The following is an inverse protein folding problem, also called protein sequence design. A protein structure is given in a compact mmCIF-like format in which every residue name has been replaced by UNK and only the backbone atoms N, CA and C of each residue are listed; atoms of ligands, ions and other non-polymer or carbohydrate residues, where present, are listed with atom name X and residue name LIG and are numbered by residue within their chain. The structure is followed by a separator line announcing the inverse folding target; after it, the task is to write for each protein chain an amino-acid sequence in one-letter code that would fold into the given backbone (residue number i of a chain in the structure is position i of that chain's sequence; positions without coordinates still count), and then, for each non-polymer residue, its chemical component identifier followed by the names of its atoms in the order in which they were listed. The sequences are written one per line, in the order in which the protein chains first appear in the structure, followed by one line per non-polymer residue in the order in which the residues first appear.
data_IF_414051912396
#
_entry.id   IF_414051912396
#
_cell.length_a   1.000
_cell.length_b   1.000
_cell.length_c   1.000
_cell.angle_alpha   90.00
_cell.angle_beta   90.00
_cell.angle_gamma   90.00
#
_symmetry.space_group_name_H-M   'P 1'
#
loop_
_entity.id
_entity.type
_entity.pdbx_description
1 polymer ?
#
# COMPACT_ATOMS: atom_id res chain seq x y z
N UNK A 1 14.45 21.53 -13.47
CA UNK A 1 14.67 21.62 -12.33
C UNK A 1 14.81 20.12 -12.10
N UNK A 2 16.41 19.53 -12.22
CA UNK A 2 16.37 18.28 -11.36
C UNK A 2 16.98 18.71 -10.17
N UNK A 3 16.52 18.15 -8.99
CA UNK A 3 17.08 18.17 -7.56
C UNK A 3 17.83 17.06 -7.90
N UNK A 4 19.13 17.18 -7.43
CA UNK A 4 20.11 16.69 -7.00
C UNK A 4 19.69 15.20 -5.85
N UNK A 5 19.83 14.22 -6.14
CA UNK A 5 18.99 12.97 -5.52
C UNK A 5 19.48 12.05 -5.09
N UNK A 6 21.39 12.73 -5.23
CA UNK A 6 22.34 11.92 -4.95
C UNK A 6 22.14 12.53 -3.42
N UNK A 7 21.31 11.71 -2.89
CA UNK A 7 21.56 12.38 -1.14
C UNK A 7 22.03 10.77 -0.46
N UNK A 8 22.45 10.77 0.09
CA UNK A 8 23.30 9.34 1.14
C UNK A 8 21.87 9.34 1.70
N UNK A 9 20.83 9.38 2.24
CA UNK A 9 19.76 9.57 2.73
C UNK A 9 18.34 8.61 2.01
N UNK A 10 18.97 8.60 0.25
CA UNK A 10 17.94 8.55 -0.44
C UNK A 10 18.29 7.34 -1.63
N UNK A 11 17.74 6.88 -2.29
CA UNK A 11 17.80 5.84 -3.88
C UNK A 11 17.75 7.06 -5.26
N UNK A 12 18.48 7.08 -5.40
CA UNK A 12 17.64 7.36 -7.20
C UNK A 12 16.30 6.79 -7.88
N UNK A 13 15.96 7.30 -8.59
CA UNK A 13 14.86 7.01 -9.19
C UNK A 13 15.08 5.74 -9.60
N UNK A 14 16.03 5.34 -10.31
CA UNK A 14 16.90 3.69 -11.01
C UNK A 14 17.10 2.93 -9.98
N UNK A 15 17.94 3.30 -9.05
CA UNK A 15 17.93 2.01 -8.20
C UNK A 15 16.77 1.87 -7.42
N UNK A 16 16.27 3.12 -7.03
CA UNK A 16 14.74 2.25 -6.57
C UNK A 16 13.75 1.69 -7.52
N UNK A 17 13.55 2.11 -9.23
CA UNK A 17 13.00 0.40 -10.00
C UNK A 17 13.49 -1.02 -9.74
N UNK A 18 14.86 -0.23 -9.78
CA UNK A 18 15.93 -2.00 -9.57
C UNK A 18 15.23 -2.73 -7.84
N UNK A 19 15.21 -1.44 -7.03
CA UNK A 19 14.70 -2.77 -5.98
C UNK A 19 13.45 -2.98 -5.93
N UNK A 20 12.23 -1.77 -6.56
CA UNK A 20 10.80 -2.57 -6.52
C UNK A 20 10.97 -3.73 -7.52
N UNK A 21 11.76 -3.90 -8.41
CA UNK A 21 11.79 -5.14 -9.16
C UNK A 21 11.83 -6.36 -8.49
N UNK A 22 13.10 -6.35 -7.77
CA UNK A 22 13.50 -7.52 -6.88
C UNK A 22 12.86 -7.64 -5.66
N UNK A 23 11.88 -6.42 -5.11
CA UNK A 23 10.98 -7.04 -3.87
C UNK A 23 9.63 -7.69 -4.73
N UNK A 24 9.21 -7.48 -6.22
CA UNK A 24 8.32 -7.85 -6.72
C UNK A 24 8.49 -9.72 -6.96
N UNK A 25 9.79 -9.72 -7.46
CA UNK A 25 10.32 -11.30 -7.84
C UNK A 25 10.59 -12.24 -6.35
N UNK A 26 10.69 -11.17 -5.13
CA UNK A 26 10.70 -11.90 -3.64
C UNK A 26 8.78 -12.34 -3.37
N UNK A 27 8.00 -11.25 -3.58
CA UNK A 27 6.96 -11.75 -3.06
C UNK A 27 6.01 -12.51 -4.27
N UNK A 28 6.74 -12.80 -5.79
CA UNK A 28 5.94 -13.39 -6.59
C UNK A 28 6.51 -14.93 -6.66
N UNK A 29 7.80 -14.92 -5.52
CA UNK A 29 7.88 -16.27 -5.72
C UNK A 29 7.88 -17.03 -3.83
N UNK A 30 6.98 -16.04 -2.90
CA UNK A 30 6.90 -16.54 -1.62
C UNK A 30 5.66 -17.89 -1.52
N UNK A 31 5.67 -18.44 -0.77
CA UNK A 31 4.61 -19.36 -0.39
C UNK A 31 3.30 -19.12 -0.90
N UNK A 32 2.08 -19.41 -1.26
CA UNK A 32 0.57 -19.30 -1.20
C UNK A 32 0.63 -19.04 0.39
N UNK A 33 0.97 -19.83 1.70
CA UNK A 33 0.45 -19.56 2.68
C UNK A 33 0.71 -18.17 3.18
N UNK A 34 2.19 -17.92 3.46
CA UNK A 34 3.37 -16.94 3.49
C UNK A 34 2.19 -15.87 3.28
N UNK A 35 1.70 -15.68 1.67
CA UNK A 35 1.05 -14.79 0.66
C UNK A 35 -0.41 -14.33 1.30
N UNK A 36 -1.24 -15.56 1.80
CA UNK A 36 -2.47 -15.37 2.07
C UNK A 36 -2.39 -15.12 3.52
N UNK A 37 -1.25 -15.19 4.41
CA UNK A 37 -1.29 -14.73 6.22
C UNK A 37 -1.26 -13.38 5.88
N UNK A 38 0.33 -12.94 5.27
CA UNK A 38 0.44 -11.62 4.89
C UNK A 38 -0.85 -10.53 4.43
N UNK A 39 -1.53 -10.87 3.46
CA UNK A 39 -2.63 -10.57 3.27
C UNK A 39 -3.70 -10.28 4.07
N UNK A 40 -3.68 -11.50 4.80
CA UNK A 40 -4.93 -11.08 6.18
C UNK A 40 -4.56 -10.29 7.23
N UNK A 41 -3.27 -9.88 7.08
CA UNK A 41 -2.54 -8.72 8.37
C UNK A 41 -2.53 -7.98 7.49
N UNK A 42 -2.20 -7.28 6.35
CA UNK A 42 -2.37 -6.13 5.40
C UNK A 42 -3.97 -5.49 5.72
N UNK A 43 -5.10 -6.89 5.54
CA UNK A 43 -5.90 -6.23 5.34
C UNK A 43 -6.17 -5.82 6.75
N UNK A 44 -6.17 -6.77 7.65
CA UNK A 44 -6.02 -6.06 9.56
C UNK A 44 -6.12 -4.35 9.50
N UNK A 45 -4.75 -4.69 9.32
CA UNK A 45 -4.00 -3.42 9.72
C UNK A 45 -4.52 -1.75 8.33
N UNK A 46 -4.41 -2.13 7.49
CA UNK A 46 -5.84 -1.32 6.72
C UNK A 46 -7.02 -0.70 7.27
N UNK A 47 -7.50 -1.78 8.31
CA UNK A 47 -8.97 -1.83 8.28
C UNK A 47 -9.11 -0.61 9.85
N UNK A 48 -7.83 -0.81 10.14
CA UNK A 48 -7.91 0.32 11.52
C UNK A 48 -7.96 1.42 11.11
N UNK A 49 -6.40 1.86 10.00
CA UNK A 49 -6.95 3.52 9.48
C UNK A 49 -8.05 3.38 8.75
N UNK A 50 -8.68 2.55 8.48
CA UNK A 50 -10.08 3.15 7.96
C UNK A 50 -11.22 3.36 8.96
N UNK A 51 -11.14 3.05 10.08
CA UNK A 51 -12.11 2.96 11.12
C UNK A 51 -11.21 4.46 11.99
N UNK A 52 -10.30 4.73 11.99
CA UNK A 52 -9.81 5.78 12.48
C UNK A 52 -10.66 7.55 11.46
N UNK A 53 -10.21 6.82 10.28
CA UNK A 53 -10.97 7.97 9.57
C UNK A 53 -12.01 7.80 9.51
N UNK A 54 -12.79 7.19 9.78
CA UNK A 54 -14.67 7.58 9.76
C UNK A 54 -14.48 8.19 11.29
N UNK A 55 -14.15 7.75 12.20
CA UNK A 55 -13.78 8.35 13.60
C UNK A 55 -13.80 10.16 13.32
N UNK A 56 -12.22 10.12 12.93
CA UNK A 56 -12.57 12.04 12.40
C UNK A 56 -13.29 12.66 11.26
N UNK A 57 -14.19 11.73 11.02
CA UNK A 57 -15.03 12.27 9.78
C UNK A 57 -16.63 12.61 10.64
N UNK A 58 -16.42 12.16 11.75
CA UNK A 58 -17.85 12.07 12.43
C UNK A 58 -17.87 13.35 13.29
N UNK A 59 -18.15 14.59 12.41
CA UNK A 59 -18.20 16.15 12.83
C UNK A 59 -19.86 16.43 12.13
N UNK A 60 -20.57 16.18 12.60
CA UNK A 60 -21.66 17.32 11.90
C UNK A 60 -21.67 18.22 11.74
N UNK A 61 -21.43 19.18 12.50
CA UNK A 61 -21.10 20.89 12.35
C UNK A 61 -20.42 20.72 11.08
N UNK A 62 -18.99 20.08 10.84
CA UNK A 62 -18.06 20.50 10.30
C UNK A 62 -18.59 19.66 8.80
N UNK A 63 -19.50 18.70 8.31
CA UNK A 63 -20.11 18.69 7.79
C UNK A 63 -20.91 19.07 6.98
N UNK A 64 -21.53 19.91 7.06
CA UNK A 64 -22.85 21.38 7.19
C UNK A 64 -21.44 22.34 6.68
N UNK A 65 -20.92 22.91 7.74
CA UNK A 65 -20.62 24.18 7.49
C UNK A 65 -19.17 24.35 6.91
N UNK A 66 -18.26 23.43 6.94
CA UNK A 66 -16.74 22.96 6.50
C UNK A 66 -16.85 21.89 5.87
N UNK A 67 -17.23 21.47 4.39
CA UNK A 67 -17.09 19.97 4.34
C UNK A 67 -15.88 19.36 4.01
N UNK A 68 -14.86 20.98 3.39
CA UNK A 68 -13.35 20.67 3.04
C UNK A 68 -12.05 20.48 3.96
N UNK A 69 -12.69 21.26 5.23
CA UNK A 69 -12.17 20.66 6.16
C UNK A 69 -11.99 19.45 6.68
N UNK A 70 -12.97 19.06 6.79
CA UNK A 70 -13.01 17.93 7.33
C UNK A 70 -12.94 16.52 6.77
N UNK A 71 -13.16 16.67 5.46
CA UNK A 71 -11.90 15.75 4.65
C UNK A 71 -10.52 15.95 4.19
N UNK A 72 -10.23 16.87 4.31
CA UNK A 72 -8.74 17.29 4.80
C UNK A 72 -8.49 16.61 6.50
N UNK A 73 -9.63 16.98 6.94
CA UNK A 73 -8.84 16.15 8.56
C UNK A 73 -9.18 14.52 8.30
N UNK A 74 -10.17 14.26 8.28
CA UNK A 74 -10.25 12.22 7.39
C UNK A 74 -8.48 12.44 6.68
N UNK A 75 -7.92 12.83 5.54
CA UNK A 75 -7.36 12.80 4.98
C UNK A 75 -6.19 12.51 5.38
N UNK A 76 -5.41 13.08 6.56
CA UNK A 76 -4.43 13.33 7.27
C UNK A 76 -4.34 12.07 7.67
N UNK A 77 -4.90 11.68 8.78
CA UNK A 77 -5.64 10.15 9.59
C UNK A 77 -5.34 9.52 8.88
N UNK A 78 -6.05 8.77 7.46
CA UNK A 78 -6.05 7.91 7.18
C UNK A 78 -4.62 7.57 6.85
N UNK A 79 -3.48 7.77 6.38
CA UNK A 79 -2.05 7.56 6.33
C UNK A 79 -1.45 6.44 7.19
N UNK A 80 -1.84 6.17 8.54
CA UNK A 80 -1.76 5.61 8.81
C UNK A 80 -1.85 4.08 9.10
N UNK A 81 -2.86 3.82 8.20
CA UNK A 81 -2.93 2.03 7.97
C UNK A 81 -2.20 1.40 7.10
N UNK A 82 -2.17 2.94 5.44
CA UNK A 82 -1.32 2.28 4.42
C UNK A 82 0.10 2.59 4.91
N UNK A 83 0.80 3.12 5.44
CA UNK A 83 2.28 3.34 5.97
C UNK A 83 2.76 2.34 6.69
N UNK A 84 1.43 1.77 7.79
CA UNK A 84 1.41 0.40 9.20
C UNK A 84 1.97 -0.92 7.91
N UNK A 85 0.86 -0.71 6.99
CA UNK A 85 1.43 -2.07 5.88
C UNK A 85 2.22 -2.12 5.57
N UNK A 86 2.80 -1.25 4.97
CA UNK A 86 4.51 -1.19 4.14
C UNK A 86 5.27 -1.22 5.10
N UNK A 87 5.22 -0.27 6.25
CA UNK A 87 6.67 -0.57 6.97
C UNK A 87 6.78 -2.18 7.74
N UNK A 88 5.35 -2.56 8.00
CA UNK A 88 5.50 -4.03 8.44
C UNK A 88 5.56 -5.01 7.08
N UNK A 89 5.49 -4.79 6.29
CA UNK A 89 5.81 -5.65 4.94
C UNK A 89 4.64 -6.78 4.67
N UNK A 90 3.90 -6.53 5.55
CA UNK A 90 2.53 -7.13 4.90
C UNK A 90 1.77 -6.83 3.09
N UNK A 91 1.29 -7.85 2.56
CA UNK A 91 0.97 -7.76 1.43
C UNK A 91 -0.31 -7.00 0.97
N UNK A 92 -0.49 -6.12 0.50
CA UNK A 92 -1.81 -4.98 0.14
C UNK A 92 -1.85 -5.25 -1.53
N UNK A 93 -2.90 -5.74 -1.72
CA UNK A 93 -2.88 -5.97 -3.28
C UNK A 93 -2.76 -5.09 -4.31
N UNK A 94 -3.48 -3.64 -3.56
CA UNK A 94 -3.00 -2.26 -4.42
C UNK A 94 -1.74 -1.67 -4.76
N UNK A 95 -0.63 -2.33 -3.44
CA UNK A 95 0.56 -2.26 -3.90
C UNK A 95 1.63 -2.77 -4.73
N UNK A 96 1.01 -4.57 -4.70
CA UNK A 96 1.95 -5.64 -5.04
C UNK A 96 1.63 -5.34 -6.57
N UNK A 97 0.67 -4.54 -6.83
CA UNK A 97 0.23 -4.50 -8.70
C UNK A 97 1.45 -3.33 -8.97
N UNK A 98 2.52 -2.44 -8.71
CA UNK A 98 3.36 -2.08 -8.93
C UNK A 98 4.85 -2.80 -8.87
N UNK A 99 4.76 -3.86 -7.52
CA UNK A 99 5.88 -4.56 -7.55
C UNK A 99 5.81 -5.30 -8.18
N UNK A 100 4.87 -6.69 -8.32
CA UNK A 100 5.23 -7.95 -9.22
C UNK A 100 5.22 -7.50 -10.69
N UNK A 101 4.32 -6.68 -11.37
CA UNK A 101 3.66 -5.73 -12.71
C UNK A 101 5.32 -5.56 -12.99
N UNK A 102 6.42 -4.32 -12.29
CA UNK A 102 7.09 -4.35 -12.67
C UNK A 102 8.60 -5.46 -12.60
N UNK A 103 8.20 -6.65 -12.09
CA UNK A 103 8.86 -7.68 -12.02
C UNK A 103 8.65 -8.67 -13.29
N UNK A 104 7.54 -8.55 -13.56
CA UNK A 104 6.77 -8.77 -14.76
C UNK A 104 7.45 -8.65 -16.19
N UNK A 105 7.35 -7.22 -16.05
CA UNK A 105 7.95 -6.52 -17.37
C UNK A 105 9.20 -6.48 -17.59
N UNK A 106 9.77 -6.69 -16.88
CA UNK A 106 11.54 -7.19 -16.58
C UNK A 106 12.20 -8.22 -16.56
N UNK A 107 10.63 -9.13 -16.96
CA UNK A 107 11.45 -10.79 -17.24
C UNK A 107 11.52 -11.70 -15.77
N UNK A 108 11.87 -11.03 -14.88
CA UNK A 108 12.03 -11.85 -13.72
C UNK A 108 11.34 -12.89 -12.72
N UNK A 109 10.39 -12.63 -13.02
CA UNK A 109 8.63 -13.11 -12.56
C UNK A 109 7.77 -13.08 -13.81
N UNK A 110 7.36 -14.89 -13.39
CA UNK A 110 6.25 -15.26 -14.60
C UNK A 110 4.63 -14.70 -13.99
N UNK A 111 4.29 -14.36 -15.27
CA UNK A 111 2.54 -13.37 -15.09
C UNK A 111 1.79 -14.53 -13.80
N UNK A 112 1.85 -15.79 -14.41
CA UNK A 112 0.81 -16.32 -13.67
C UNK A 112 1.19 -16.47 -11.73
N UNK A 113 2.98 -16.55 -12.17
CA UNK A 113 3.17 -16.26 -10.34
C UNK A 113 2.41 -14.65 -9.73
N UNK A 114 2.50 -13.80 -10.43
CA UNK A 114 1.84 -12.67 -10.20
C UNK A 114 0.46 -12.92 -10.20
N UNK A 115 -0.20 -13.43 -10.76
CA UNK A 115 -1.48 -13.58 -11.01
C UNK A 115 -1.75 -14.07 -9.45
N UNK A 116 -1.28 -15.52 -9.36
CA UNK A 116 -1.62 -15.96 -8.33
C UNK A 116 -1.44 -15.50 -6.92
N UNK A 117 -0.27 -14.68 -6.46
CA UNK A 117 -0.01 -13.55 -5.38
C UNK A 117 -1.27 -12.28 -5.17
N UNK A 118 -1.59 -11.76 -6.58
CA UNK A 118 -2.88 -10.93 -6.54
C UNK A 118 -4.13 -11.73 -6.00
N UNK A 119 -3.99 -12.75 -6.53
CA UNK A 119 -5.36 -13.18 -5.70
C UNK A 119 -5.57 -13.85 -4.59
N UNK A 120 -4.30 -14.46 -4.19
CA UNK A 120 -4.19 -14.59 -2.63
C UNK A 120 -3.88 -13.18 -1.68
N UNK A 121 -3.39 -12.34 -2.30
CA UNK A 121 -3.36 -11.15 -1.70
C UNK A 121 -4.80 -10.43 -1.37
N UNK A 122 -5.62 -10.53 -2.68
CA UNK A 122 -7.01 -9.97 -2.87
C UNK A 122 -7.80 -10.27 -1.72
N UNK A 123 -7.87 -11.92 -1.03
CA UNK A 123 -8.52 -12.30 -0.97
C UNK A 123 -8.20 -12.59 0.89
N UNK A 124 -7.16 -12.70 0.73
CA UNK A 124 -6.29 -12.48 2.49
C UNK A 124 -6.50 -11.08 2.65
N UNK A 125 -6.54 -9.77 2.36
CA UNK A 125 -6.73 -8.19 2.66
C UNK A 125 -8.35 -8.32 2.80
N UNK A 126 -9.15 -8.74 1.66
CA UNK A 126 -10.67 -9.32 1.79
C UNK A 126 -11.00 -10.06 3.33
N UNK A 127 -10.03 -10.92 3.90
CA UNK A 127 -10.93 -11.99 4.85
C UNK A 127 -10.53 -10.83 6.03
N UNK A 128 -8.59 -10.15 6.36
CA UNK A 128 -8.59 -9.41 7.00
C UNK A 128 -9.18 -8.26 7.51
N UNK A 129 -10.26 -7.30 6.25
CA UNK A 129 -10.94 -6.43 6.29
C UNK A 129 -12.16 -6.86 7.13
N UNK A 130 -13.04 -7.91 6.80
CA UNK A 130 -13.78 -8.52 7.23
C UNK A 130 -13.74 -8.79 8.31
N UNK A 131 -12.92 -9.63 8.74
CA UNK A 131 -12.49 -9.74 10.15
C UNK A 131 -12.54 -9.02 11.26
N UNK A 132 -11.69 -7.36 11.32
CA UNK A 132 -11.48 -6.38 11.59
C UNK A 132 -13.13 -5.85 11.58
N UNK A 133 -13.78 -5.56 11.06
CA UNK A 133 -15.40 -5.11 10.22
C UNK A 133 -16.11 -5.90 11.23
N UNK A 134 -16.23 -7.21 11.23
CA UNK A 134 -17.59 -7.74 11.72
C UNK A 134 -16.92 -8.26 12.76
N UNK A 135 -16.01 -8.87 13.50
CA UNK A 135 -15.25 -9.27 14.56
C UNK A 135 -14.86 -7.75 16.25
N UNK A 136 -14.41 -7.17 15.23
CA UNK A 136 -13.15 -6.26 16.33
C UNK A 136 -14.67 -4.81 16.04
N UNK A 137 -14.97 -4.14 15.13
CA UNK A 137 -15.84 -2.96 15.41
C UNK A 137 -17.00 -3.44 15.20
N UNK A 138 -17.45 -4.30 14.45
CA UNK A 138 -19.22 -4.74 14.61
C UNK A 138 -19.54 -5.54 15.96
N UNK A 139 -19.47 -6.45 16.17
CA UNK A 139 -19.37 -6.84 17.22
C UNK A 139 -19.00 -6.06 18.92
N UNK A 140 -17.50 -5.56 18.10
CA UNK A 140 -17.30 -4.48 19.14
C UNK A 140 -17.85 -3.09 19.48
N UNK A 141 -19.47 -3.08 18.99
CA UNK A 141 -19.97 -2.21 19.28
C UNK A 141 -19.01 -0.66 18.86
N UNK A 142 -18.15 -0.39 18.22
CA UNK A 142 -17.26 0.69 18.02
C UNK A 142 -17.96 1.99 17.37
N UNK A 143 -19.12 1.90 16.61
CA UNK A 143 -19.51 2.81 16.02
C UNK A 143 -21.42 2.68 16.36
N UNK A 144 -21.65 2.00 17.28
CA UNK A 144 -22.85 2.00 17.30
C UNK A 144 -24.30 3.03 17.62
N UNK A 145 -23.74 3.74 18.17
CA UNK A 145 -23.99 5.19 18.64
C UNK A 145 -24.11 6.41 17.69
N UNK A 146 -24.87 6.78 17.47
CA UNK A 146 -24.87 8.42 16.98
C UNK A 146 -24.46 9.43 17.66
N UNK A 147 -23.48 10.27 16.71
CA UNK A 147 -23.21 10.32 15.22
C UNK A 147 -22.69 9.38 14.65
N UNK A 148 -21.99 8.41 15.13
CA UNK A 148 -21.10 7.88 13.99
C UNK A 148 -21.92 6.77 12.83
N UNK A 149 -22.84 6.33 13.36
CA UNK A 149 -23.75 5.00 12.45
C UNK A 149 -24.49 6.18 11.30
N UNK A 150 -24.86 7.17 11.75
CA UNK A 150 -25.40 8.38 10.73
C UNK A 150 -24.30 8.60 9.81
N UNK A 151 -23.18 9.12 9.83
CA UNK A 151 -21.72 9.63 9.27
C UNK A 151 -21.44 8.04 8.50
N UNK A 152 -21.70 6.42 8.96
CA UNK A 152 -21.19 5.94 8.50
C UNK A 152 -22.29 5.69 7.27
N UNK A 153 -23.36 5.77 7.74
CA UNK A 153 -24.90 5.55 6.72
C UNK A 153 -24.20 6.61 5.14
N UNK A 154 -24.06 8.00 6.03
CA UNK A 154 -24.06 9.36 4.46
C UNK A 154 -22.50 8.84 3.82
N UNK A 155 -21.53 8.38 4.12
CA UNK A 155 -20.04 8.32 3.72
C UNK A 155 -20.41 6.83 2.65
N UNK A 156 -20.89 5.69 2.91
CA UNK A 156 -21.35 4.67 2.03
C UNK A 156 -21.93 4.87 1.24
N UNK A 157 -22.73 5.64 1.29
CA UNK A 157 -24.13 6.50 0.10
C UNK A 157 -23.25 7.24 -0.59
N UNK A 158 -22.50 8.35 -0.10
CA UNK A 158 -21.33 8.82 -1.39
C UNK A 158 -20.81 8.26 -2.14
N UNK A 159 -20.25 7.26 -1.42
CA UNK A 159 -19.08 6.34 -1.97
C UNK A 159 -19.16 5.40 -2.82
N UNK A 160 -20.92 4.78 -2.39
CA UNK A 160 -20.98 3.46 -3.37
C UNK A 160 -22.79 3.86 -4.46
N UNK A 161 -23.02 4.23 -3.51
CA UNK A 161 -24.64 4.45 -3.73
C UNK A 161 -24.81 5.30 -5.07
N UNK A 162 -24.65 6.92 -4.66
CA UNK A 162 -25.04 7.81 -5.44
C UNK A 162 -23.77 8.00 -7.11
N UNK A 163 -22.42 7.26 -6.58
CA UNK A 163 -21.32 7.63 -7.82
C UNK A 163 -21.83 6.36 -9.00
N UNK A 164 -22.03 6.46 -10.28
CA UNK A 164 -22.15 6.16 -11.47
C UNK A 164 -20.64 4.73 -11.34
N UNK A 165 -20.93 3.49 -11.81
CA UNK A 165 -19.46 2.47 -12.10
C UNK A 165 -18.37 3.51 -12.86
N UNK A 166 -18.77 4.08 -13.66
CA UNK A 166 -17.39 4.69 -14.63
C UNK A 166 -16.83 5.51 -13.77
N UNK A 167 -17.43 6.36 -12.85
CA UNK A 167 -16.77 7.44 -11.79
C UNK A 167 -15.73 6.74 -10.97
N UNK A 168 -16.61 5.52 -10.38
CA UNK A 168 -16.08 4.49 -9.53
C UNK A 168 -14.34 4.14 -10.14
N UNK A 169 -14.50 3.21 -11.12
CA UNK A 169 -13.29 2.84 -12.56
C UNK A 169 -12.57 4.29 -12.45
N UNK A 170 -12.93 4.91 -12.96
CA UNK A 170 -11.70 6.77 -12.83
C UNK A 170 -10.87 7.10 -11.79
N UNK A 171 -11.99 7.21 -10.63
CA UNK A 171 -10.92 7.31 -9.27
C UNK A 171 -10.12 6.52 -8.81
N UNK A 172 -10.67 5.09 -9.08
CA UNK A 172 -10.12 3.71 -8.89
C UNK A 172 -8.30 4.10 -9.49
N UNK A 173 -8.19 4.14 -10.68
CA UNK A 173 -7.32 4.25 -11.31
C UNK A 173 -6.20 5.73 -10.59
N UNK A 174 -6.62 6.91 -10.58
CA UNK A 174 -6.36 7.63 -9.49
C UNK A 174 -5.66 7.24 -8.08
N UNK A 175 -6.23 6.65 -7.42
CA UNK A 175 -6.53 6.19 -6.33
C UNK A 175 -4.98 5.21 -6.22
N UNK A 176 -4.91 4.36 -6.90
CA UNK A 176 -3.73 2.89 -7.39
C UNK A 176 -2.18 3.69 -7.66
N UNK A 177 -2.40 4.85 -8.90
CA UNK A 177 -1.57 5.71 -8.90
C UNK A 177 -0.58 6.52 -7.95
N UNK A 178 -1.66 6.79 -6.93
CA UNK A 178 -0.69 7.67 -5.89
C UNK A 178 -0.21 6.68 -4.43
N UNK A 179 -1.27 5.45 -4.37
CA UNK A 179 -0.60 4.47 -3.49
C UNK A 179 0.61 3.34 -4.12
N UNK A 180 0.89 3.65 -5.43
CA UNK A 180 1.80 3.40 -5.85
C UNK A 180 3.11 4.15 -6.07
N UNK A 181 2.81 5.43 -6.20
CA UNK A 181 4.04 6.41 -6.17
C UNK A 181 4.35 6.48 -4.75
N UNK A 182 3.21 6.67 -3.60
CA UNK A 182 3.52 6.34 -2.20
C UNK A 182 5.06 5.09 -1.87
N UNK A 183 4.59 4.27 -2.56
CA UNK A 183 5.58 2.73 -2.42
C UNK A 183 6.48 3.04 -3.22
N UNK A 184 6.85 3.40 -4.20
CA UNK A 184 8.18 4.43 -4.72
C UNK A 184 9.08 5.02 -4.34
N UNK A 185 8.60 6.27 -3.47
CA UNK A 185 8.82 7.45 -2.48
C UNK A 185 9.34 6.24 -1.36
N UNK A 186 8.29 5.59 -0.73
CA UNK A 186 8.66 4.63 0.10
C UNK A 186 9.88 3.45 0.47
N UNK A 187 10.16 3.41 -0.91
CA UNK A 187 11.51 2.46 -1.27
C UNK A 187 12.44 3.51 -1.60
N UNK A 188 12.03 4.54 -2.09
CA UNK A 188 13.54 5.48 -2.47
C UNK A 188 13.96 5.94 -1.11
N UNK A 189 13.43 6.21 0.32
CA UNK A 189 13.87 6.51 1.22
C UNK A 189 14.99 5.66 1.87
N UNK A 190 15.63 6.04 2.87
CA UNK A 190 16.45 4.77 3.58
C UNK A 190 16.27 4.46 5.05
N UNK A 191 15.87 5.96 5.62
CA UNK A 191 15.39 6.05 6.69
C UNK A 191 13.92 6.13 7.48
N UNK A 192 13.20 5.63 8.25
CA UNK A 192 11.92 5.23 8.81
C UNK A 192 11.03 6.80 8.40
N UNK A 193 11.97 7.69 9.07
CA UNK A 193 10.73 8.72 9.05
C UNK A 193 10.46 9.30 7.32
N UNK A 194 11.56 9.24 7.30
CA UNK A 194 11.39 10.16 5.37
C UNK A 194 11.16 8.58 4.71
N UNK A 195 10.45 7.81 4.91
CA UNK A 195 9.50 6.91 4.34
C UNK A 195 7.74 7.26 4.38
N UNK A 196 8.19 7.49 6.68
CA UNK A 196 6.61 7.69 6.34
C UNK A 196 6.52 9.05 5.98
N UNK A 197 6.86 10.04 5.42
CA UNK A 197 6.71 11.63 5.12
C UNK A 197 6.73 11.41 3.98
N UNK A 198 7.52 10.55 3.05
CA UNK A 198 7.67 10.18 1.95
C UNK A 198 5.98 9.75 1.09
N UNK A 199 5.62 8.30 2.13
CA UNK A 199 4.53 7.71 1.34
C UNK A 199 2.83 8.46 2.00
N UNK A 200 3.44 9.57 2.98
CA UNK A 200 2.15 10.23 3.60
C UNK A 200 1.80 11.05 2.57
N UNK A 201 2.27 12.07 1.64
CA UNK A 201 1.97 12.85 0.90
C UNK A 201 0.59 12.71 -0.01
N UNK A 202 0.98 11.01 -1.31
CA UNK A 202 0.25 10.73 -2.19
C UNK A 202 -0.71 9.91 -1.36
N UNK A 203 -1.12 9.51 -0.23
CA UNK A 203 -2.09 8.61 0.68
C UNK A 203 -2.31 9.88 1.05
N UNK A 204 -2.46 10.89 1.38
CA UNK A 204 -3.37 11.98 2.13
C UNK A 204 -3.76 12.39 0.37
N UNK A 205 -3.00 12.65 -0.58
CA UNK A 205 -3.77 13.23 -1.25
C UNK A 205 -5.37 12.43 -2.21
N UNK A 206 -5.07 11.14 -2.34
CA UNK A 206 -5.91 10.43 -2.82
C UNK A 206 -7.25 10.21 -1.92
N UNK A 207 -7.16 10.03 -0.70
CA UNK A 207 -7.60 10.48 0.30
C UNK A 207 -8.82 11.56 0.06
N UNK A 208 -7.93 12.91 0.40
CA UNK A 208 -8.44 14.19 0.11
C UNK A 208 -9.20 14.28 -1.09
N UNK A 209 -8.60 13.63 -2.17
CA UNK A 209 -9.94 13.98 -3.46
C UNK A 209 -10.74 12.88 -3.41
N UNK A 210 -11.07 11.80 -2.56
CA UNK A 210 -11.99 11.24 -2.20
C UNK A 210 -12.01 9.65 -3.39
N UNK A 211 -10.63 9.11 -3.58
CA UNK A 211 -10.89 8.08 -4.78
C UNK A 211 -10.94 6.69 -4.28
N UNK A 212 -11.20 5.98 -4.90
CA UNK A 212 -11.62 4.45 -4.39
C UNK A 212 -10.77 3.22 -4.30
N UNK A 213 -10.28 2.95 -3.15
CA UNK A 213 -9.37 2.07 -3.27
C UNK A 213 -10.14 0.80 -2.86
N UNK A 214 -9.61 -0.67 -3.78
CA UNK A 214 -10.26 -1.67 -3.57
C UNK A 214 -10.98 -2.37 -2.16
N UNK A 215 -9.22 -2.42 -1.31
CA UNK A 215 -8.55 -2.99 -0.16
C UNK A 215 -9.83 -2.57 0.71
N UNK A 216 -9.78 -0.50 1.13
CA UNK A 216 -10.11 -0.07 1.78
C UNK A 216 -11.65 0.03 1.77
N UNK A 217 -12.34 0.08 0.51
CA UNK A 217 -14.00 -0.15 0.14
C UNK A 217 -14.16 -1.85 0.79
N UNK A 218 -13.21 -2.85 1.07
CA UNK A 218 -13.65 -3.70 1.88
C UNK A 218 -13.67 -4.19 3.33
N UNK A 219 -13.57 -2.51 4.05
CA UNK A 219 -13.52 -2.63 5.10
C UNK A 219 -15.11 -1.58 5.35
N UNK A 220 -15.12 -0.50 4.71
CA UNK A 220 -16.12 0.64 4.63
C UNK A 220 -17.50 -0.16 4.29
N UNK A 221 -17.63 -0.69 3.19
CA UNK A 221 -19.27 -0.92 2.44
C UNK A 221 -19.59 -1.68 3.43
N UNK A 222 -18.48 -3.25 3.40
CA UNK A 222 -19.47 -4.41 4.95
C UNK A 222 -19.93 -3.55 5.82
N UNK A 223 -19.41 -2.51 6.16
CA UNK A 223 -19.34 -1.36 7.68
C UNK A 223 -20.80 -0.77 7.06
N UNK A 224 -20.91 0.02 6.26
CA UNK A 224 -22.23 0.13 5.66
C UNK A 224 -23.42 -0.53 5.66
N UNK A 225 -22.51 -1.63 4.98
CA UNK A 225 -24.06 -3.13 5.11
C UNK A 225 -24.71 -3.44 6.27
N UNK A 226 -23.67 -3.47 7.44
CA UNK A 226 -23.79 -3.90 8.88
C UNK A 226 -24.49 -2.89 9.92
N UNK A 227 -24.68 -1.34 9.36
CA UNK A 227 -25.07 -0.25 9.48
C UNK A 227 -26.60 -0.10 9.01
N UNK A 228 -26.77 -0.58 8.08
CA UNK A 228 -27.93 -0.69 7.62
C UNK A 228 -27.79 0.39 6.38
N UNK A 229 -27.21 0.77 5.76
CA UNK A 229 -26.85 2.13 4.36
C UNK A 229 -28.10 1.42 3.64
N UNK A 230 -29.22 2.42 3.35
CA UNK A 230 -30.60 2.38 2.65
C UNK A 230 -30.05 1.99 0.98
N UNK A 231 -30.17 1.06 0.73
CA UNK A 231 -29.82 0.47 -0.90
C UNK A 231 -28.69 0.24 -1.09
N UNK A 232 -27.74 0.14 0.05
CA UNK A 232 -26.11 -0.55 -0.43
C UNK A 232 -26.51 -2.37 0.20
N UNK A 233 -26.35 -2.93 -1.25
CA UNK A 233 -26.49 -4.58 -0.68
C UNK A 233 -25.03 -5.30 -1.33
N UNK A 234 -25.00 -5.92 -0.72
CA UNK A 234 -23.64 -7.43 -1.35
C UNK A 234 -23.73 -6.85 -3.00
N UNK A 235 -24.68 -7.76 -3.39
CA UNK A 235 -25.07 -7.02 -4.84
C UNK A 235 -24.19 -5.96 -6.07
N UNK A 236 -24.80 -4.78 -5.18
CA UNK A 236 -24.81 -3.65 -5.93
C UNK A 236 -23.23 -3.40 -5.09
N UNK A 237 -22.43 -3.67 -4.38
CA UNK A 237 -21.46 -3.10 -3.80
C UNK A 237 -20.17 -4.14 -4.77
N UNK A 238 -20.40 -5.41 -4.64
CA UNK A 238 -19.72 -6.21 -5.87
C UNK A 238 -19.47 -5.59 -6.79
N UNK A 239 -20.76 -5.80 -7.77
CA UNK A 239 -20.96 -5.26 -9.31
C UNK A 239 -20.41 -3.59 -9.30
N UNK A 240 -21.47 -2.69 -8.89
CA UNK A 240 -20.85 -1.26 -9.02
C UNK A 240 -19.57 -0.99 -7.97
N UNK A 241 -19.28 -1.66 -6.98
CA UNK A 241 -18.12 -1.03 -6.00
C UNK A 241 -16.61 -1.61 -6.62
N UNK A 242 -16.62 -2.97 -6.16
CA UNK A 242 -15.69 -3.98 -5.83
C UNK A 242 -15.09 -3.97 -7.33
N UNK A 243 -15.58 -4.44 -8.16
CA UNK A 243 -15.40 -4.60 -9.79
C UNK A 243 -14.45 -3.97 -10.37
N UNK A 244 -15.36 -2.46 -10.71
CA UNK A 244 -14.59 -1.19 -11.06
C UNK A 244 -13.43 -0.84 -10.79
N UNK A 245 -13.58 -0.71 -9.34
CA UNK A 245 -12.67 -0.29 -8.31
C UNK A 245 -11.09 -1.39 -8.50
N UNK A 246 -11.50 -2.42 -8.57
CA UNK A 246 -10.58 -3.62 -8.77
C UNK A 246 -9.60 -3.09 -10.05
N UNK A 247 -10.38 -3.45 -11.10
CA UNK A 247 -9.58 -2.98 -12.26
C UNK A 247 -9.37 -1.61 -12.32
N UNK A 248 -9.79 -0.57 -12.07
CA UNK A 248 -8.92 0.63 -11.87
C UNK A 248 -8.18 0.81 -11.36
N UNK A 249 -8.09 -0.14 -10.02
CA UNK A 249 -6.62 -0.04 -9.03
C UNK A 249 -5.50 -0.89 -9.75
N UNK A 250 -6.07 -2.41 -10.29
CA UNK A 250 -5.00 -2.76 -11.14
C UNK A 250 -4.13 -1.98 -12.36
N UNK A 251 -5.30 -1.24 -12.90
CA UNK A 251 -4.68 -0.34 -14.40
C UNK A 251 -3.82 1.05 -13.84
N UNK A 252 -4.35 1.81 -12.76
CA UNK A 252 -3.53 2.54 -11.82
C UNK A 252 -2.18 2.26 -11.35
N UNK A 253 -2.05 1.37 -10.23
CA UNK A 253 -0.82 0.65 -10.29
C UNK A 253 0.44 0.34 -10.82
N UNK A 254 -0.38 -0.91 -12.02
CA UNK A 254 0.57 -1.49 -13.15
C UNK A 254 0.83 -0.33 -14.46
N UNK A 255 -0.16 0.35 -14.85
CA UNK A 255 0.14 1.38 -16.06
C UNK A 255 0.84 2.09 -15.45
N UNK A 256 0.14 3.47 -14.48
CA UNK A 256 0.53 4.83 -14.30
C UNK A 256 1.60 5.25 -13.39
N UNK A 257 1.99 3.55 -12.92
CA UNK A 257 3.62 3.62 -12.47
C UNK A 257 4.22 2.37 -12.61
N UNK A 258 3.85 1.31 -12.44
CA UNK A 258 4.74 0.18 -12.99
C UNK A 258 5.44 0.33 -14.58
N UNK A 259 4.48 0.54 -15.70
CA UNK A 259 4.97 0.89 -16.80
C UNK A 259 5.84 1.98 -16.26
N UNK A 260 5.22 3.39 -16.47
CA UNK A 260 5.94 4.35 -16.28
C UNK A 260 7.59 4.12 -15.56
N UNK A 261 7.46 4.17 -14.20
CA UNK A 261 8.75 3.63 -13.94
C UNK A 261 9.79 2.56 -14.70
N UNK A 262 9.59 1.52 -14.85
CA UNK A 262 9.96 0.35 -15.58
C UNK A 262 10.65 0.67 -16.93
N UNK A 263 9.64 1.31 -17.94
CA UNK A 263 10.19 2.01 -19.27
C UNK A 263 11.22 3.16 -18.92
N UNK A 264 11.25 4.11 -17.77
CA UNK A 264 12.19 5.34 -17.94
C UNK A 264 13.62 4.71 -17.18
N UNK A 265 13.56 3.75 -16.48
CA UNK A 265 14.67 3.05 -16.05
C UNK A 265 15.26 1.70 -15.91
N UNK A 266 14.43 0.58 -16.96
CA UNK A 266 14.91 -0.41 -16.85
C UNK A 266 14.54 -1.05 -17.95
N UNK A 267 13.84 -0.59 -18.91
CA UNK A 267 13.80 -0.94 -19.84
C UNK A 267 14.92 -1.02 -21.25
N UNK A 268 15.88 -0.33 -20.85
CA UNK A 268 16.79 -0.05 -21.83
C UNK A 268 18.76 -0.08 -20.88
N UNK A 269 18.35 -0.71 -20.08
CA UNK A 269 19.50 -1.45 -19.26
C UNK A 269 19.78 -3.02 -20.07
N UNK A 270 20.70 -3.04 -20.91
CA UNK A 270 20.79 -4.22 -21.27
C UNK A 270 21.78 -5.02 -20.47
N UNK A 271 21.94 -6.28 -20.70
CA UNK A 271 22.27 -7.34 -19.22
C UNK A 271 23.82 -7.46 -19.22
N UNK A 272 24.76 -5.63 -19.62
CA UNK A 272 25.59 -5.94 -19.55
C UNK A 272 26.80 -5.91 -18.85
N UNK A 273 25.45 -5.16 -17.32
CA UNK A 273 25.90 -4.76 -16.13
C UNK A 273 25.33 -5.33 -14.57
N UNK A 274 25.82 -6.97 -14.71
CA UNK A 274 25.75 -7.41 -13.69
C UNK A 274 26.77 -6.67 -12.40
N UNK A 275 26.49 -5.95 -11.62
CA UNK A 275 27.47 -4.75 -10.66
C UNK A 275 28.00 -6.09 -10.32
N UNK A 276 29.19 -6.60 -10.24
CA UNK A 276 30.30 -6.99 -9.66
C UNK A 276 30.35 -6.46 -8.86
N UNK A 277 30.25 -7.03 -7.18
CA UNK A 277 30.91 -6.80 -5.94
C UNK A 277 30.69 -5.30 -5.55
N UNK A 278 30.24 -4.70 -5.28
CA UNK A 278 30.25 -3.74 -4.30
C UNK A 278 30.18 -4.27 -2.59
N UNK A 279 30.71 -4.84 -2.13
CA UNK A 279 30.65 -5.70 -0.82
C UNK A 279 29.72 -4.84 -0.03
N UNK A 280 28.93 -5.59 0.69
CA UNK A 280 28.40 -4.98 1.86
C UNK A 280 28.94 -5.59 2.67
N UNK A 281 30.01 -4.74 3.27
CA UNK A 281 30.28 -4.59 4.77
C UNK A 281 31.52 -6.06 5.20
N UNK A 282 32.51 -5.73 4.95
CA UNK A 282 33.88 -6.44 5.83
C UNK A 282 33.92 -5.77 7.12
N UNK A 283 33.35 -6.54 8.14
CA UNK A 283 33.70 -5.88 9.57
C UNK A 283 34.98 -5.81 9.67
N UNK A 284 35.41 -4.82 10.40
CA UNK A 284 37.06 -4.36 10.64
C UNK A 284 36.21 -4.21 12.32
N UNK A 285 37.21 -4.95 12.78
CA UNK A 285 37.76 -4.11 14.35
C UNK A 285 37.63 -5.26 15.35
N UNK A 286 38.80 -6.03 15.24
CA UNK A 286 39.46 -6.73 16.54
C UNK A 286 40.86 -6.93 16.27
N UNK A 287 42.07 -5.98 16.17
CA UNK A 287 43.20 -6.40 15.88
C UNK A 287 43.27 -7.30 17.92
N UNK A 288 44.19 -8.07 17.52
CA UNK A 288 44.80 -8.19 19.09
C UNK A 288 45.94 -8.19 18.10
N UNK A 289 47.26 -7.63 19.06
CA UNK A 289 48.58 -7.87 18.75
C UNK A 289 49.34 -9.35 18.89
N UNK A 290 50.13 -9.51 17.65
CA UNK A 290 50.90 -10.11 17.99
C UNK A 290 51.88 -11.25 19.07
N UNK A 291 51.21 -12.32 18.51
CA UNK A 291 52.51 -13.90 19.40
C UNK A 291 53.37 -14.24 18.35
N UNK A 292 54.40 -13.08 18.17
CA UNK A 292 56.14 -13.60 17.60
C UNK A 292 57.17 -13.37 18.30
N UNK A 293 57.61 -14.03 19.78
CA UNK A 293 58.83 -13.55 20.42
C UNK A 293 58.87 -15.26 20.99
N UNK A 294 59.37 -16.44 20.62
CA UNK A 294 59.95 -17.73 21.43
C UNK A 294 60.45 -18.39 20.35
N UNK A 295 62.17 -17.71 19.77
CA UNK A 295 62.66 -18.41 19.51
C UNK A 295 64.66 -17.14 19.46
N UNK A 296 65.03 -18.06 20.83
CA UNK A 296 66.36 -17.82 20.71
C UNK A 296 66.63 -18.15 21.82
N UNK A 297 67.99 -19.22 22.55
CA UNK A 297 67.99 -19.42 23.64
C UNK A 297 68.80 -20.98 24.36
N UNK A 298 69.63 -21.44 23.49
CA UNK A 298 70.35 -22.44 23.56
C UNK A 298 71.53 -22.33 23.68
N UNK A 299 72.18 -22.31 25.50
CA UNK A 299 73.23 -22.39 25.93
C UNK A 299 73.48 -21.37 27.33
#
# INVERSE_FOLDING_TARGET
MTIDLASPLAYTPAETAELICRAGVKKGRSRPDKVLLSGISGGCILAFGCAVSLTALTAPWYQENAPGLIKLIGAIVFPLGLVTVILTGADLFTSTNLFTFVAVLNGRLSIWRMLLHWFLCFFGNLGGCLFVMAIIVGYGGIFDSDPYREEIIAFTTKKQITPEAHQIFLRAIGCNWLVCLACFLGVQAKDLTSKVVGMWIPIFAFVALGFDHVVANMFFMPLGIWMGTPGLTIGLYIWKGMIPALFGNILGGSLCCGVYFWWMYLADVDDEEEPQGKGVLHNHGHDSPSDEESQMGSR
#
